data_IF_765950516742
#
_entry.id   IF_765950516742
#
_cell.length_a   1.000
_cell.length_b   1.000
_cell.length_c   1.000
_cell.angle_alpha   90.00
_cell.angle_beta   90.00
_cell.angle_gamma   90.00
#
_symmetry.space_group_name_H-M   'P 1'
#
loop_
_entity.id
_entity.type
_entity.pdbx_description
1 polymer ?
#
# COMPACT_ATOMS: atom_id res chain seq x y z
N UNK A 1 -1.57 -23.77 -25.71
CA UNK A 1 -0.49 -24.73 -24.93
C UNK A 1 -0.21 -24.20 -23.75
N UNK A 2 -0.73 -24.92 -22.99
CA UNK A 2 -0.13 -24.16 -21.07
C UNK A 2 1.44 -24.45 -21.06
N UNK A 3 2.11 -23.38 -21.40
CA UNK A 3 3.28 -23.31 -20.91
C UNK A 3 3.89 -24.25 -19.51
N UNK A 4 4.69 -25.31 -20.11
CA UNK A 4 5.01 -26.32 -19.07
C UNK A 4 5.49 -25.38 -17.83
N UNK A 5 4.95 -25.49 -16.46
CA UNK A 5 5.99 -24.56 -15.37
C UNK A 5 7.49 -25.44 -15.66
N UNK A 6 8.32 -24.57 -15.30
CA UNK A 6 9.59 -25.05 -15.32
C UNK A 6 10.25 -25.57 -13.51
N UNK A 7 10.67 -26.13 -13.81
CA UNK A 7 11.94 -26.70 -12.18
C UNK A 7 11.91 -25.62 -11.84
N UNK A 8 13.23 -24.91 -12.48
CA UNK A 8 13.93 -23.47 -11.75
C UNK A 8 13.00 -22.21 -12.30
N UNK A 9 13.35 -21.09 -11.26
CA UNK A 9 13.04 -20.03 -11.80
C UNK A 9 14.39 -18.72 -11.62
N UNK A 10 14.45 -17.90 -12.23
CA UNK A 10 14.81 -16.31 -12.21
C UNK A 10 14.01 -15.87 -10.70
N UNK A 11 15.27 -15.72 -9.59
CA UNK A 11 14.40 -14.45 -8.35
C UNK A 11 15.53 -13.64 -7.97
N UNK A 12 15.22 -12.49 -7.52
CA UNK A 12 16.05 -11.47 -6.69
C UNK A 12 15.71 -11.80 -4.82
N UNK A 13 16.60 -12.44 -4.37
CA UNK A 13 17.00 -12.76 -3.23
C UNK A 13 17.35 -11.58 -2.57
N UNK A 14 17.15 -11.29 -1.65
CA UNK A 14 17.84 -10.51 -0.23
C UNK A 14 19.25 -11.44 0.09
N UNK A 15 20.16 -11.03 -0.54
CA UNK A 15 21.81 -11.28 -0.37
C UNK A 15 22.36 -11.25 1.21
N UNK A 16 22.13 -10.96 1.90
CA UNK A 16 22.59 -10.03 3.18
C UNK A 16 22.10 -9.03 3.27
N UNK A 17 21.74 -8.33 5.20
CA UNK A 17 21.47 -7.67 5.37
C UNK A 17 22.28 -6.03 5.08
N UNK A 18 21.93 -5.18 4.25
CA UNK A 18 22.38 -3.86 4.19
C UNK A 18 23.12 -4.66 2.88
N UNK A 19 23.59 -5.83 2.13
CA UNK A 19 24.70 -5.86 0.53
C UNK A 19 23.16 -5.99 -0.11
N UNK A 20 22.20 -5.64 -0.30
CA UNK A 20 21.27 -5.58 -1.74
C UNK A 20 20.98 -7.17 -2.10
N UNK A 21 20.65 -7.33 -3.46
CA UNK A 21 19.87 -8.17 -3.86
C UNK A 21 20.90 -9.09 -4.53
N UNK A 22 20.50 -10.60 -4.42
CA UNK A 22 21.67 -11.42 -5.65
C UNK A 22 20.27 -12.15 -6.27
N UNK A 23 20.70 -12.24 -8.07
CA UNK A 23 19.57 -12.88 -8.79
C UNK A 23 20.28 -13.94 -9.16
N UNK A 24 19.55 -15.08 -8.63
CA UNK A 24 20.05 -16.35 -8.89
C UNK A 24 18.18 -17.15 -9.21
N UNK A 25 18.81 -18.65 -9.81
CA UNK A 25 18.07 -19.81 -10.27
C UNK A 25 17.72 -20.50 -9.09
N UNK A 26 16.39 -20.39 -8.20
CA UNK A 26 15.69 -21.30 -7.43
C UNK A 26 14.67 -21.93 -7.77
N UNK A 27 13.93 -23.01 -7.26
CA UNK A 27 13.03 -23.85 -7.44
C UNK A 27 11.62 -23.15 -7.72
N UNK A 28 11.20 -23.43 -8.23
CA UNK A 28 9.60 -23.23 -8.53
C UNK A 28 8.55 -24.19 -7.48
N UNK A 29 7.99 -23.34 -6.54
CA UNK A 29 7.20 -23.61 -5.57
C UNK A 29 6.21 -24.93 -6.18
N UNK A 30 6.47 -26.06 -5.69
CA UNK A 30 5.94 -27.44 -6.16
C UNK A 30 4.50 -28.05 -5.21
N UNK A 31 5.23 -27.36 -4.07
CA UNK A 31 4.39 -28.33 -2.64
C UNK A 31 2.89 -27.18 -2.52
N UNK A 32 1.71 -27.51 -2.82
CA UNK A 32 0.46 -26.82 -2.88
C UNK A 32 -0.20 -27.01 -1.86
N UNK A 33 -0.53 -26.65 -0.95
CA UNK A 33 -1.27 -26.67 0.26
C UNK A 33 -2.89 -26.56 -0.26
N UNK A 34 -4.10 -27.24 -0.06
CA UNK A 34 -5.78 -26.57 -0.29
C UNK A 34 -6.30 -25.43 -0.96
N UNK A 35 -5.56 -24.35 0.12
CA UNK A 35 -6.29 -22.82 -0.42
C UNK A 35 -5.03 -22.35 -1.24
N UNK A 36 -3.64 -22.91 -1.40
CA UNK A 36 -2.68 -22.31 -2.11
C UNK A 36 -2.89 -22.17 -3.71
N UNK A 37 -2.19 -21.40 -4.41
CA UNK A 37 -2.29 -20.90 -5.89
C UNK A 37 -0.71 -20.73 -6.35
N UNK A 38 0.06 -21.42 -7.32
CA UNK A 38 1.03 -21.15 -7.88
C UNK A 38 0.64 -19.21 -9.12
N UNK A 39 0.90 -18.51 -9.03
CA UNK A 39 1.00 -17.38 -9.80
C UNK A 39 2.19 -17.51 -10.53
N UNK A 40 2.60 -17.09 -11.64
CA UNK A 40 3.16 -16.70 -12.90
C UNK A 40 2.93 -15.11 -12.79
N UNK A 41 4.36 -14.45 -12.23
CA UNK A 41 4.12 -13.17 -11.90
C UNK A 41 4.25 -12.49 -13.59
N UNK A 42 3.50 -11.13 -13.49
CA UNK A 42 4.04 -10.67 -14.41
C UNK A 42 4.43 -9.10 -14.10
N UNK A 43 4.08 -8.76 -12.57
CA UNK A 43 4.46 -7.28 -12.54
C UNK A 43 5.04 -7.52 -10.60
N UNK A 44 6.03 -6.89 -10.55
CA UNK A 44 5.80 -6.89 -8.78
C UNK A 44 6.32 -5.34 -8.36
N UNK A 45 6.00 -4.61 -6.94
CA UNK A 45 5.93 -3.47 -6.88
C UNK A 45 7.16 -3.71 -6.12
N UNK A 46 8.20 -2.29 -5.72
CA UNK A 46 9.05 -2.06 -4.99
C UNK A 46 8.61 -0.52 -4.03
N UNK A 47 8.77 -1.11 -2.76
CA UNK A 47 7.94 -0.51 -1.49
C UNK A 47 9.27 -0.46 -0.60
N UNK A 48 8.92 0.58 0.14
CA UNK A 48 9.74 1.01 1.31
C UNK A 48 10.04 0.30 2.24
N UNK A 49 9.02 -0.97 2.62
CA UNK A 49 8.88 -1.78 3.32
C UNK A 49 10.11 -2.81 2.95
N UNK A 50 10.33 -2.93 1.31
CA UNK A 50 11.19 -3.89 0.83
C UNK A 50 12.67 -3.31 1.12
N UNK A 51 13.48 -2.35 0.97
CA UNK A 51 13.98 -1.03 2.22
C UNK A 51 14.63 -1.74 3.35
N UNK A 52 12.85 -1.66 3.87
CA UNK A 52 13.50 -2.06 5.39
C UNK A 52 13.83 -3.35 5.92
N UNK A 53 13.00 -4.45 4.97
CA UNK A 53 13.71 -5.57 4.82
C UNK A 53 14.98 -5.72 4.78
N UNK A 54 15.59 -5.25 3.30
CA UNK A 54 17.20 -5.09 2.86
C UNK A 54 17.94 -4.64 4.42
N UNK A 55 17.14 -3.90 4.91
CA UNK A 55 18.07 -3.12 6.31
C UNK A 55 17.76 -4.25 7.65
N UNK A 56 16.99 -5.34 7.67
CA UNK A 56 16.82 -6.15 8.11
C UNK A 56 16.29 -5.64 9.67
N UNK A 57 15.10 -4.52 9.46
CA UNK A 57 14.31 -4.36 10.48
C UNK A 57 13.42 -4.91 10.86
N UNK A 58 12.70 -6.34 9.80
CA UNK A 58 12.11 -7.06 10.32
C UNK A 58 12.48 -8.31 10.76
N UNK A 59 13.70 -8.73 10.92
CA UNK A 59 14.56 -9.76 11.30
C UNK A 59 14.00 -10.34 12.37
N UNK A 60 13.58 -9.35 13.78
CA UNK A 60 12.93 -10.10 14.65
C UNK A 60 11.28 -10.78 14.38
N UNK A 61 10.83 -10.47 13.47
CA UNK A 61 9.82 -10.83 12.44
C UNK A 61 9.98 -12.10 11.69
N UNK A 62 10.84 -12.60 11.67
CA UNK A 62 11.52 -13.98 10.51
C UNK A 62 11.69 -13.24 9.02
N UNK A 63 12.35 -11.58 9.16
CA UNK A 63 13.02 -11.81 7.78
C UNK A 63 14.51 -12.39 8.03
N UNK A 64 15.07 -12.49 6.65
CA UNK A 64 16.21 -13.34 6.68
C UNK A 64 16.86 -13.51 5.39
N UNK A 65 18.46 -13.29 5.07
CA UNK A 65 18.80 -13.36 4.04
C UNK A 65 18.16 -14.89 3.23
N UNK A 66 18.20 -14.75 1.94
CA UNK A 66 18.04 -15.47 0.93
C UNK A 66 16.49 -16.06 0.60
N UNK A 67 16.06 -14.68 1.45
CA UNK A 67 14.21 -14.41 1.31
C UNK A 67 13.78 -13.46 -0.31
N UNK A 68 13.33 -13.79 -1.19
CA UNK A 68 12.56 -13.27 -2.67
C UNK A 68 11.66 -12.39 -1.70
N UNK A 69 11.86 -10.85 -2.27
CA UNK A 69 11.55 -10.18 -2.47
C UNK A 69 10.49 -9.43 -2.77
N UNK A 70 9.55 -7.93 -2.72
CA UNK A 70 8.47 -8.10 -3.03
C UNK A 70 7.38 -8.33 -2.45
N UNK A 71 6.38 -7.65 -1.65
CA UNK A 71 5.19 -7.96 -1.19
C UNK A 71 3.92 -7.41 -1.94
N UNK A 72 4.36 -6.82 -3.23
CA UNK A 72 3.20 -6.22 -4.08
C UNK A 72 3.30 -7.19 -5.48
N UNK A 73 2.90 -8.09 -5.38
CA UNK A 73 2.87 -9.07 -6.68
C UNK A 73 1.44 -9.11 -7.35
N UNK A 74 1.98 -9.04 -8.67
CA UNK A 74 0.24 -9.49 -10.25
C UNK A 74 0.97 -10.12 -10.44
N UNK A 75 0.07 -11.45 -11.14
CA UNK A 75 0.16 -11.95 -12.31
C UNK A 75 -1.02 -12.80 -12.68
N UNK A 76 -0.98 -14.05 -13.53
CA UNK A 76 -1.89 -15.28 -13.67
C UNK A 76 -1.20 -16.70 -13.11
N UNK A 77 -2.53 -17.02 -12.04
CA UNK A 77 -2.69 -18.11 -11.96
C UNK A 77 -2.42 -19.35 -12.64
N UNK A 78 -1.52 -20.15 -12.66
CA UNK A 78 -1.12 -21.49 -13.09
C UNK A 78 -1.40 -22.41 -12.95
N UNK A 79 -1.00 -22.85 -11.43
CA UNK A 79 -2.17 -23.68 -10.66
C UNK A 79 -2.94 -23.70 -9.42
N UNK A 80 -3.65 -24.46 -9.09
CA UNK A 80 -4.30 -24.24 -8.40
C UNK A 80 -4.49 -25.65 -7.26
N UNK A 81 -4.18 -25.20 -5.54
CA UNK A 81 -4.94 -26.49 -4.50
C UNK A 81 -6.28 -26.62 -4.57
N UNK A 82 -6.98 -27.90 -4.07
CA UNK A 82 -8.34 -27.98 -4.28
C UNK A 82 -9.30 -27.53 -3.74
N UNK A 83 -8.65 -26.30 -2.74
CA UNK A 83 -10.06 -25.33 -2.19
C UNK A 83 -9.87 -24.22 -2.80
N UNK A 84 -8.98 -23.57 -3.75
CA UNK A 84 -8.75 -22.33 -4.46
C UNK A 84 -10.36 -21.72 -5.17
N UNK A 85 -11.20 -22.76 -5.17
CA UNK A 85 -12.28 -22.47 -6.25
C UNK A 85 -13.16 -22.32 -5.52
N UNK A 86 -13.11 -22.20 -4.24
CA UNK A 86 -14.37 -22.25 -2.97
C UNK A 86 -13.77 -20.51 -3.08
N UNK A 87 -12.93 -20.37 -2.84
CA UNK A 87 -12.70 -18.45 -3.10
C UNK A 87 -12.84 -17.58 -4.46
N UNK A 88 -13.37 -18.68 -5.07
CA UNK A 88 -13.97 -17.99 -6.51
C UNK A 88 -12.59 -17.72 -7.35
N UNK A 89 -11.47 -18.64 -7.50
CA UNK A 89 -9.76 -18.17 -7.79
C UNK A 89 -9.98 -19.65 -8.63
N UNK A 90 -9.16 -19.48 -10.00
CA UNK A 90 -8.85 -20.14 -10.97
C UNK A 90 -7.87 -20.39 -11.96
N UNK A 91 -7.77 -21.31 -12.49
CA UNK A 91 -6.07 -21.37 -13.14
C UNK A 91 -6.87 -20.00 -14.80
N UNK A 92 -5.76 -19.60 -14.76
CA UNK A 92 -6.10 -18.69 -16.11
C UNK A 92 -6.54 -17.02 -15.14
N UNK A 93 -6.66 -16.90 -13.90
CA UNK A 93 -7.00 -15.73 -13.72
C UNK A 93 -6.02 -14.82 -13.60
N UNK A 94 -6.22 -13.61 -13.74
CA UNK A 94 -5.66 -12.16 -13.36
C UNK A 94 -5.44 -12.07 -12.09
N UNK A 95 -4.18 -12.00 -11.00
CA UNK A 95 -4.84 -12.02 -9.87
C UNK A 95 -3.49 -11.03 -9.08
N UNK A 96 -3.83 -10.62 -8.08
CA UNK A 96 -2.18 -9.90 -6.96
C UNK A 96 -3.03 -10.07 -5.55
N UNK A 97 -1.98 -10.24 -4.85
CA UNK A 97 -2.06 -10.33 -3.24
C UNK A 97 -1.59 -9.46 -2.34
N UNK A 98 -2.68 -9.34 -1.71
CA UNK A 98 -1.97 -8.64 -0.53
C UNK A 98 -0.98 -9.61 0.52
N UNK A 99 0.16 -8.71 1.36
CA UNK A 99 1.23 -9.78 1.59
C UNK A 99 0.57 -10.84 3.08
N UNK A 100 -0.29 -11.11 3.33
CA UNK A 100 -1.09 -11.87 4.55
C UNK A 100 -1.00 -13.57 3.38
N UNK A 101 -0.58 -14.26 4.20
CA UNK A 101 -0.67 -15.96 4.20
C UNK A 101 -0.50 -17.10 4.50
N UNK A 102 -1.89 -17.54 4.43
CA UNK A 102 -2.62 -18.73 5.48
C UNK A 102 -2.67 -18.32 6.70
N UNK A 103 -3.81 -17.29 6.75
CA UNK A 103 -4.68 -17.14 8.02
C UNK A 103 -5.19 -18.08 8.48
N UNK A 104 -5.32 -18.25 9.77
CA UNK A 104 -6.32 -19.35 10.53
C UNK A 104 -7.77 -19.01 10.10
N UNK A 105 -8.48 -17.91 10.34
CA UNK A 105 -10.01 -17.77 9.83
C UNK A 105 -10.33 -18.08 11.18
N UNK A 106 -10.46 -18.35 12.18
CA UNK A 106 -10.51 -18.92 13.32
C UNK A 106 -10.53 -18.19 14.71
N UNK A 107 -9.51 -17.22 14.81
CA UNK A 107 -8.65 -16.62 15.97
C UNK A 107 -9.44 -15.20 16.21
N UNK A 108 -9.38 -14.66 17.48
CA UNK A 108 -10.53 -13.48 17.36
C UNK A 108 -10.46 -11.90 16.61
N UNK A 109 -9.07 -12.09 16.09
CA UNK A 109 -8.75 -11.22 15.42
C UNK A 109 -9.29 -11.35 13.80
N UNK A 110 -8.91 -12.42 13.26
CA UNK A 110 -9.86 -13.15 11.73
C UNK A 110 -11.48 -13.13 11.86
N UNK A 111 -12.21 -13.57 13.13
CA UNK A 111 -13.44 -13.22 13.39
C UNK A 111 -14.52 -11.66 13.56
N UNK A 112 -13.67 -10.77 14.09
CA UNK A 112 -13.63 -9.36 14.52
C UNK A 112 -13.12 -8.35 13.84
N UNK A 113 -11.76 -8.58 13.54
CA UNK A 113 -10.86 -7.26 13.27
C UNK A 113 -10.52 -7.62 11.58
N UNK A 114 -10.47 -8.87 11.07
CA UNK A 114 -9.79 -8.84 9.74
C UNK A 114 -8.57 -9.32 9.78
N UNK A 115 -8.44 -10.73 8.44
CA UNK A 115 -7.36 -11.67 8.76
C UNK A 115 -5.87 -11.35 8.59
N UNK A 116 -5.46 -9.80 8.13
CA UNK A 116 -4.44 -9.41 8.16
C UNK A 116 -3.63 -9.20 9.88
N UNK A 117 -4.50 -9.18 11.00
CA UNK A 117 -4.66 -9.67 12.31
C UNK A 117 -4.11 -10.53 12.63
N UNK A 118 -4.57 -11.97 11.80
CA UNK A 118 -4.50 -13.17 12.78
C UNK A 118 -3.36 -13.23 13.04
N UNK A 119 -3.39 -14.18 14.33
CA UNK A 119 -2.37 -14.25 15.70
C UNK A 119 -1.99 -15.71 15.29
N UNK A 120 -2.57 -16.68 14.32
CA UNK A 120 -1.76 -17.36 13.89
C UNK A 120 -1.53 -17.21 12.28
N UNK A 121 -1.35 -16.32 12.12
CA UNK A 121 -0.22 -15.86 10.88
C UNK A 121 0.57 -16.63 10.46
N UNK A 122 0.52 -17.37 9.17
CA UNK A 122 2.22 -18.48 8.87
C UNK A 122 3.05 -17.67 8.36
N UNK A 123 2.47 -16.56 7.29
CA UNK A 123 3.84 -15.35 7.01
C UNK A 123 3.13 -14.29 6.30
N UNK A 124 4.16 -12.96 5.90
CA UNK A 124 4.05 -12.17 5.22
C UNK A 124 5.04 -12.41 4.35
N UNK A 125 4.45 -12.24 2.78
CA UNK A 125 4.84 -12.37 1.42
C UNK A 125 5.84 -10.78 1.22
N UNK A 126 7.21 -11.57 0.68
CA UNK A 126 7.84 -10.54 0.61
C UNK A 126 9.04 -9.95 2.03
N UNK A 127 8.28 -11.00 3.44
CA UNK A 127 9.04 -10.09 4.52
C UNK A 127 9.40 -11.12 5.57
N UNK A 128 8.68 -11.89 5.55
CA UNK A 128 8.95 -13.62 5.92
C UNK A 128 8.85 -14.57 5.51
N UNK A 129 8.65 -14.90 4.23
CA UNK A 129 7.90 -15.77 3.45
C UNK A 129 7.92 -14.86 2.29
N UNK A 130 8.58 -16.17 0.99
CA UNK A 130 9.59 -15.74 -0.19
C UNK A 130 8.11 -15.06 -1.05
N UNK A 131 8.17 -13.48 -2.15
CA UNK A 131 7.41 -12.54 -2.48
C UNK A 131 7.45 -12.62 -3.97
N UNK A 132 7.22 -11.58 -4.38
CA UNK A 132 6.92 -10.81 -5.80
C UNK A 132 8.25 -10.97 -6.65
N UNK A 133 9.40 -10.76 -6.79
CA UNK A 133 10.68 -10.50 -6.88
C UNK A 133 11.13 -11.98 -7.82
N UNK A 134 10.31 -12.92 -8.76
CA UNK A 134 10.28 -13.94 -8.93
C UNK A 134 9.65 -14.31 -10.24
N UNK A 135 9.74 -15.26 -10.66
CA UNK A 135 8.95 -15.47 -11.94
C UNK A 135 7.63 -16.29 -11.69
N UNK A 136 7.70 -16.66 -10.81
CA UNK A 136 6.67 -17.38 -10.02
C UNK A 136 6.88 -17.39 -8.33
N UNK A 137 5.78 -17.16 -7.83
CA UNK A 137 5.09 -17.48 -6.61
C UNK A 137 3.85 -18.16 -5.83
N UNK A 138 4.41 -18.73 -4.38
CA UNK A 138 3.05 -19.44 -4.22
C UNK A 138 2.19 -18.66 -2.97
N UNK A 139 0.98 -18.04 -3.42
CA UNK A 139 -0.24 -17.21 -2.67
C UNK A 139 -1.22 -17.76 -2.02
N UNK A 140 -2.24 -17.68 -1.29
CA UNK A 140 -3.54 -17.68 -0.47
C UNK A 140 -4.57 -17.63 -1.11
N UNK A 141 -5.02 -18.45 -1.68
CA UNK A 141 -6.18 -17.96 -2.96
C UNK A 141 -7.59 -17.41 -1.88
N UNK A 142 -7.23 -17.43 -0.81
CA UNK A 142 -8.32 -16.39 -0.20
C UNK A 142 -8.22 -14.83 0.42
N UNK A 143 -6.68 -14.20 -0.09
CA UNK A 143 -6.26 -12.91 0.44
C UNK A 143 -5.35 -12.18 -1.68
N UNK A 144 -6.33 -13.14 -2.42
CA UNK A 144 -5.68 -12.42 -3.67
C UNK A 144 -7.10 -12.03 -4.27
N UNK A 145 -6.59 -10.68 -5.16
CA UNK A 145 -7.92 -10.09 -5.96
C UNK A 145 -7.94 -9.97 -7.06
N UNK A 146 -9.01 -10.68 -8.08
CA UNK A 146 -9.18 -10.64 -9.25
C UNK A 146 -8.50 -9.39 -10.14
N UNK A 147 -7.76 -9.21 -11.05
CA UNK A 147 -7.52 -8.08 -11.57
C UNK A 147 -7.78 -7.48 -12.94
N UNK A 148 -8.73 -6.60 -13.58
CA UNK A 148 -9.75 -6.84 -14.63
C UNK A 148 -8.56 -6.14 -15.56
N UNK A 149 -8.97 -6.83 -16.97
CA UNK A 149 -7.69 -6.21 -18.45
C UNK A 149 -7.73 -5.04 -18.31
N UNK A 150 -8.15 -4.32 -17.84
CA UNK A 150 -8.67 -2.73 -18.04
C UNK A 150 -7.42 -2.03 -17.50
N UNK A 151 -6.59 -2.61 -16.19
CA UNK A 151 -5.36 -2.44 -15.39
C UNK A 151 -4.48 -3.05 -15.59
N UNK A 152 -3.21 -2.51 -16.03
CA UNK A 152 -1.98 -2.95 -16.99
C UNK A 152 -1.34 -3.06 -15.85
N UNK A 153 -0.04 -4.54 -15.84
CA UNK A 153 0.43 -5.29 -15.01
C UNK A 153 1.44 -4.39 -13.75
N UNK A 154 2.03 -3.67 -14.49
CA UNK A 154 3.00 -2.66 -13.78
C UNK A 154 2.08 -1.69 -12.77
N UNK A 155 0.78 -1.22 -13.25
CA UNK A 155 -0.06 -0.41 -12.38
C UNK A 155 -0.79 -1.37 -11.39
N UNK A 156 -0.98 -2.41 -11.65
CA UNK A 156 -1.99 -3.34 -10.79
C UNK A 156 -0.95 -4.01 -9.84
N UNK A 157 0.23 -3.86 -9.82
CA UNK A 157 1.07 -4.29 -8.54
C UNK A 157 1.27 -3.76 -7.39
N UNK A 158 1.61 -2.77 -7.06
CA UNK A 158 1.35 -1.79 -6.05
C UNK A 158 0.37 -1.52 -5.90
N UNK A 159 -0.91 -1.66 -6.29
CA UNK A 159 -2.55 -1.78 -5.45
C UNK A 159 -2.56 -2.71 -4.26
N UNK A 160 -1.53 -3.83 -3.95
CA UNK A 160 -1.62 -4.90 -3.68
C UNK A 160 -1.48 -4.31 -2.06
N UNK A 161 -0.14 -3.20 -1.95
CA UNK A 161 0.08 -2.62 -0.73
C UNK A 161 -0.29 -1.34 -0.86
N UNK A 162 0.37 -0.32 -1.79
CA UNK A 162 0.49 1.48 -1.47
C UNK A 162 -1.29 1.55 -1.40
N UNK A 163 -1.87 0.74 -2.76
CA UNK A 163 -3.76 0.80 -2.75
C UNK A 163 -4.39 0.45 -1.53
N UNK A 164 -3.94 -0.70 -1.10
CA UNK A 164 -4.67 -1.13 -0.47
C UNK A 164 -4.23 -0.94 1.12
N UNK A 165 -3.31 -0.28 1.23
CA UNK A 165 -3.26 0.66 2.53
C UNK A 165 -3.88 2.12 2.90
N UNK A 166 -3.55 2.42 1.81
CA UNK A 166 -4.54 3.69 1.67
C UNK A 166 -6.00 3.97 1.27
N UNK A 167 -6.44 2.99 0.87
CA UNK A 167 -7.79 2.26 0.51
C UNK A 167 -8.08 2.43 2.51
N UNK A 168 -7.57 0.94 2.85
CA UNK A 168 -7.95 0.61 3.88
C UNK A 168 -8.16 1.98 5.04
N UNK A 169 -6.89 3.24 4.99
CA UNK A 169 -6.77 3.70 6.12
C UNK A 169 -8.19 5.01 5.75
N UNK A 170 -8.44 5.01 4.29
CA UNK A 170 -9.70 6.32 4.35
C UNK A 170 -10.74 5.41 4.25
N UNK A 171 -11.22 3.97 4.43
CA UNK A 171 -12.47 3.29 5.19
C UNK A 171 -12.18 3.64 6.52
N UNK A 172 -11.14 3.21 6.97
CA UNK A 172 -10.98 3.89 8.73
C UNK A 172 -11.06 5.03 9.32
N UNK A 173 -10.79 5.91 8.63
CA UNK A 173 -11.12 7.79 8.60
C UNK A 173 -12.82 8.18 9.12
N UNK A 174 -13.43 6.79 8.51
CA UNK A 174 -14.69 6.87 8.23
C UNK A 174 -15.27 7.97 7.47
N UNK A 175 -14.56 8.75 6.49
CA UNK A 175 -14.89 9.83 5.70
C UNK A 175 -16.47 9.64 4.96
N UNK A 176 -17.26 10.57 4.56
CA UNK A 176 -18.66 10.47 4.07
C UNK A 176 -18.74 11.66 2.70
N UNK A 177 -19.22 10.96 1.68
CA UNK A 177 -19.03 12.15 0.68
C UNK A 177 -19.63 13.50 1.01
N UNK A 178 -18.92 14.65 0.55
CA UNK A 178 -18.94 15.76 0.38
C UNK A 178 -18.22 16.16 2.15
N UNK A 179 -17.53 15.43 2.46
CA UNK A 179 -16.93 15.54 3.54
C UNK A 179 -14.98 15.88 3.31
N UNK A 180 -14.47 16.84 3.81
CA UNK A 180 -13.10 16.98 4.06
C UNK A 180 -12.36 16.13 4.16
N UNK A 181 -11.15 15.55 3.49
CA UNK A 181 -10.17 14.43 3.74
C UNK A 181 -8.70 15.46 3.28
N UNK A 182 -8.35 15.32 4.12
CA UNK A 182 -6.62 16.05 3.91
C UNK A 182 -6.16 14.50 3.42
N UNK A 183 -5.37 14.25 2.84
CA UNK A 183 -4.58 13.47 2.48
C UNK A 183 -2.68 14.20 2.60
N UNK A 184 -1.92 13.61 3.49
CA UNK A 184 -0.63 14.10 3.79
C UNK A 184 0.66 13.21 4.00
N UNK A 185 1.67 13.56 2.64
CA UNK A 185 2.14 12.74 1.89
C UNK A 185 2.25 12.36 0.71
N UNK A 186 2.15 12.62 -0.65
CA UNK A 186 2.04 12.24 -1.65
C UNK A 186 2.73 11.66 -2.59
N UNK A 187 3.19 10.73 -1.99
CA UNK A 187 4.21 9.49 -2.49
C UNK A 187 3.45 8.37 -3.07
N UNK A 188 3.95 7.44 -2.90
CA UNK A 188 3.28 6.11 -3.32
C UNK A 188 1.96 5.72 -2.94
N UNK A 189 1.77 6.16 -1.70
CA UNK A 189 0.66 6.03 -1.31
C UNK A 189 -0.44 7.01 -1.34
N UNK A 190 -0.15 8.13 -1.27
CA UNK A 190 -0.57 9.63 -1.32
C UNK A 190 -1.29 9.96 -2.88
N UNK A 191 -0.70 9.68 -3.85
CA UNK A 191 -1.48 9.96 -4.93
C UNK A 191 -2.49 8.71 -5.62
N UNK A 192 -2.90 7.79 -4.95
CA UNK A 192 -3.47 6.64 -4.81
C UNK A 192 -4.61 7.57 -4.13
N UNK A 193 -4.84 7.35 -2.85
CA UNK A 193 -5.62 8.66 -2.16
C UNK A 193 -6.30 9.30 -1.93
N UNK A 194 -6.03 10.07 -2.99
CA UNK A 194 -6.77 11.33 -3.65
C UNK A 194 -7.38 10.85 -4.26
N UNK A 195 -7.13 10.16 -5.06
CA UNK A 195 -7.97 9.33 -6.49
C UNK A 195 -9.10 8.34 -5.88
N UNK A 196 -8.92 7.64 -4.90
CA UNK A 196 -9.97 6.94 -3.76
C UNK A 196 -10.56 7.52 -3.32
N UNK A 197 -10.47 8.45 -2.44
CA UNK A 197 -11.00 9.34 -2.06
C UNK A 197 -12.24 10.34 -2.59
N UNK A 198 -11.42 10.71 -3.58
CA UNK A 198 -12.27 11.68 -4.47
C UNK A 198 -13.43 10.27 -5.52
N UNK A 199 -13.07 9.75 -5.70
CA UNK A 199 -13.86 8.08 -6.54
C UNK A 199 -14.86 7.80 -5.35
N UNK A 200 -14.72 8.20 -3.74
CA UNK A 200 -16.06 8.05 -2.66
C UNK A 200 -16.40 9.51 -2.48
N UNK A 201 -16.48 10.27 -3.49
CA UNK A 201 -17.48 11.65 -3.00
C UNK A 201 -16.92 12.09 -2.43
N UNK A 202 -15.23 12.52 -1.55
CA UNK A 202 -14.96 13.18 -0.27
C UNK A 202 -14.50 14.22 -1.19
N UNK A 203 -14.64 15.59 -0.88
CA UNK A 203 -13.90 16.67 -1.39
C UNK A 203 -11.99 16.35 -0.66
N UNK A 204 -11.34 16.45 -1.70
CA UNK A 204 -10.00 16.16 -1.16
C UNK A 204 -8.76 17.75 -1.21
N UNK A 205 -7.89 17.28 0.01
CA UNK A 205 -7.19 18.22 -0.19
C UNK A 205 -5.61 16.90 -0.06
N UNK A 206 -4.96 17.42 -1.21
CA UNK A 206 -3.61 16.78 -1.09
C UNK A 206 -2.32 18.32 -0.71
N UNK A 207 -2.05 17.50 0.55
CA UNK A 207 -0.64 18.45 1.05
C UNK A 207 0.84 17.52 1.07
N UNK A 208 2.01 17.95 0.97
CA UNK A 208 3.21 17.30 0.50
C UNK A 208 3.95 18.24 0.73
N UNK A 209 5.41 17.93 1.11
CA UNK A 209 6.05 19.01 1.22
C UNK A 209 7.32 19.20 -0.10
N UNK A 210 7.14 18.06 -0.95
CA UNK A 210 7.18 18.46 -2.42
C UNK A 210 6.73 19.26 -2.95
N UNK A 211 7.03 19.93 -4.34
CA UNK A 211 6.15 20.09 -5.48
C UNK A 211 6.23 18.80 -6.26
N UNK A 212 7.01 18.12 -6.94
CA UNK A 212 6.77 16.56 -7.23
C UNK A 212 6.17 15.70 -6.92
N UNK A 213 5.20 15.73 -5.41
CA UNK A 213 4.09 15.28 -4.51
C UNK A 213 3.04 15.94 -5.01
N UNK A 214 2.80 16.94 -5.34
CA UNK A 214 1.50 17.60 -5.37
C UNK A 214 1.76 17.38 -7.47
N UNK A 215 2.47 17.56 -7.94
CA UNK A 215 2.64 17.62 -9.94
C UNK A 215 1.77 16.12 -9.82
N UNK A 216 1.96 15.05 -9.03
CA UNK A 216 2.09 13.66 -9.27
C UNK A 216 0.20 13.67 -8.54
N UNK A 217 0.12 14.30 -8.03
CA UNK A 217 -1.21 14.21 -7.43
C UNK A 217 -2.52 15.07 -8.73
N UNK A 218 -1.69 16.30 -9.34
CA UNK A 218 -2.38 17.35 -10.04
C UNK A 218 -2.18 15.92 -11.86
N UNK A 219 -1.61 14.87 -11.67
CA UNK A 219 -1.25 14.16 -13.32
C UNK A 219 -2.54 12.90 -13.34
N UNK A 220 -3.50 12.93 -12.24
CA UNK A 220 -4.62 12.31 -11.98
C UNK A 220 -5.95 12.98 -13.20
N UNK A 221 -6.72 11.54 -13.74
CA UNK A 221 -7.93 11.94 -14.67
C UNK A 221 -8.51 13.45 -13.83
N UNK A 222 -8.89 14.29 -14.18
CA UNK A 222 -9.49 15.16 -14.14
C UNK A 222 -10.56 15.50 -12.83
N UNK A 223 -11.69 14.55 -12.93
CA UNK A 223 -12.37 14.08 -12.02
C UNK A 223 -11.63 13.99 -10.76
N UNK A 224 -10.61 13.03 -10.77
CA UNK A 224 -9.85 12.50 -9.80
C UNK A 224 -8.82 13.34 -8.96
N UNK A 225 -9.02 14.77 -9.61
CA UNK A 225 -7.67 15.59 -8.88
C UNK A 225 -8.04 16.35 -7.26
N UNK A 226 -7.17 16.35 -6.36
CA UNK A 226 -7.85 17.49 -5.68
C UNK A 226 -8.46 18.41 -5.49
N UNK A 227 -9.31 18.90 -4.43
CA UNK A 227 -9.75 20.25 -4.66
C UNK A 227 -9.24 21.30 -3.95
N UNK A 228 -8.23 20.95 -3.05
CA UNK A 228 -6.95 21.86 -2.66
C UNK A 228 -5.60 21.65 -2.83
N UNK A 229 -4.54 22.22 -3.17
CA UNK A 229 -3.34 21.37 -2.52
C UNK A 229 -2.48 22.62 -2.12
N UNK A 230 -1.75 21.82 -1.50
CA UNK A 230 -0.62 22.72 -0.27
C UNK A 230 0.62 22.42 -0.49
N UNK A 231 1.88 23.10 -0.86
CA UNK A 231 2.96 22.47 -0.43
C UNK A 231 3.67 23.06 0.81
N UNK A 232 4.04 21.79 2.01
CA UNK A 232 4.01 22.44 3.22
C UNK A 232 5.60 22.32 3.08
N UNK A 233 6.78 22.87 2.92
CA UNK A 233 8.03 22.90 2.67
C UNK A 233 8.99 24.08 3.23
N UNK A 234 8.05 24.81 4.34
CA UNK A 234 8.41 25.52 5.18
C UNK A 234 7.94 25.57 6.75
N UNK A 235 8.52 26.53 7.36
CA UNK A 235 7.54 26.76 8.74
C UNK A 235 6.73 27.64 8.61
N UNK A 236 6.74 28.80 8.26
CA UNK A 236 5.91 30.11 7.38
C UNK A 236 4.64 29.24 6.40
N UNK A 237 4.59 28.07 5.57
CA UNK A 237 4.57 27.25 5.00
C UNK A 237 3.00 26.59 5.64
N UNK A 238 3.79 26.29 6.80
CA UNK A 238 2.75 25.20 7.82
C UNK A 238 2.02 25.57 8.44
N UNK A 239 2.36 26.97 8.44
CA UNK A 239 1.83 28.22 9.92
C UNK A 239 0.34 28.99 8.89
N UNK A 240 0.87 28.94 7.83
CA UNK A 240 -0.72 29.62 6.79
C UNK A 240 -1.29 28.60 6.31
N UNK A 241 -0.61 27.34 6.00
CA UNK A 241 -1.46 26.02 5.60
C UNK A 241 -2.78 26.11 6.84
N UNK A 242 -2.10 25.80 8.13
CA UNK A 242 -3.34 25.71 9.32
C UNK A 242 -3.93 26.45 9.95
N UNK A 243 -3.44 27.97 9.63
CA UNK A 243 -4.53 29.07 9.34
C UNK A 243 -5.70 29.01 8.78
N UNK A 244 -5.00 28.53 7.00
CA UNK A 244 -6.24 28.51 6.40
C UNK A 244 -7.04 27.14 6.68
N UNK A 245 -6.74 25.88 7.37
CA UNK A 245 -7.50 24.97 6.87
C UNK A 245 -8.25 25.13 8.64
N UNK A 246 -7.87 25.81 9.45
CA UNK A 246 -8.53 25.80 10.48
C UNK A 246 -9.68 26.41 10.64
N UNK A 247 -9.64 27.16 9.64
CA UNK A 247 -11.41 28.36 10.03
C UNK A 247 -11.45 28.19 8.11
N UNK A 248 -11.04 27.14 7.72
CA UNK A 248 -12.13 26.53 6.43
C UNK A 248 -13.73 25.70 6.19
N UNK A 249 -14.15 25.47 5.39
CA UNK A 249 -14.90 24.93 5.11
C UNK A 249 -16.51 24.72 5.69
N UNK A 250 -16.49 25.11 6.92
CA UNK A 250 -18.05 25.32 7.71
C UNK A 250 -18.08 26.47 8.61
N UNK A 251 -19.40 27.49 8.48
CA UNK A 251 -19.63 28.17 9.18
C UNK A 251 -19.59 28.07 10.88
N UNK A 252 -19.75 26.61 11.15
CA UNK A 252 -19.63 26.35 12.99
C UNK A 252 -18.85 24.71 12.32
N UNK A 253 -18.15 24.53 13.86
CA UNK A 253 -16.97 23.68 13.72
C UNK A 253 -16.27 23.89 12.30
N UNK A 254 -15.57 24.84 11.72
CA UNK A 254 -14.13 25.32 11.10
C UNK A 254 -13.55 23.95 11.51
N UNK A 255 -13.06 23.64 9.99
CA UNK A 255 -11.42 22.62 9.70
C UNK A 255 -11.62 21.43 9.37
N UNK A 256 -11.10 20.69 8.73
CA UNK A 256 -11.21 19.09 8.20
C UNK A 256 -11.52 18.14 8.75
N UNK A 257 -12.44 17.62 8.15
CA UNK A 257 -13.06 16.13 8.55
C UNK A 257 -12.08 14.92 9.32
N UNK A 258 -11.16 15.08 8.27
CA UNK A 258 -10.49 13.55 8.15
C UNK A 258 -8.84 14.07 7.65
N UNK A 259 -8.33 13.08 8.05
CA UNK A 259 -7.07 13.08 7.96
C UNK A 259 -6.31 11.64 7.55
N UNK A 260 -5.67 11.76 6.19
CA UNK A 260 -4.76 10.13 6.13
C UNK A 260 -3.25 10.65 5.96
N UNK A 261 -2.48 10.36 6.90
CA UNK A 261 -0.92 9.95 6.70
C UNK A 261 -0.61 9.14 6.24
N UNK A 262 0.37 9.92 5.39
CA UNK A 262 0.99 8.33 3.98
C UNK A 262 2.55 8.89 3.93
N UNK A 263 3.19 9.04 5.60
CA UNK A 263 4.61 9.55 5.43
C UNK A 263 5.08 9.36 6.87
N UNK A 264 6.42 9.55 6.76
CA UNK A 264 7.05 9.47 7.95
C UNK A 264 7.58 10.06 8.70
N UNK A 265 7.20 11.55 9.28
CA UNK A 265 7.12 12.72 10.01
C UNK A 265 6.55 12.38 10.93
N UNK A 266 7.37 12.27 12.20
CA UNK A 266 7.24 12.18 13.68
C UNK A 266 5.81 13.20 14.37
N UNK A 267 5.92 14.81 13.71
CA UNK A 267 4.85 15.72 14.00
C UNK A 267 3.98 15.61 13.63
N UNK A 268 3.51 15.20 12.57
CA UNK A 268 2.18 15.35 11.55
C UNK A 268 0.93 15.24 11.91
N UNK A 269 1.07 14.02 12.76
CA UNK A 269 -0.30 13.91 13.70
C UNK A 269 -0.71 15.00 14.42
N UNK A 270 -0.07 15.98 15.61
CA UNK A 270 -0.12 16.51 16.09
C UNK A 270 -0.05 17.95 15.25
N UNK A 271 0.44 18.40 14.21
CA UNK A 271 -0.03 18.93 13.17
C UNK A 271 -1.21 18.82 12.21
N UNK A 272 -1.78 18.12 12.26
CA UNK A 272 -2.86 17.54 11.87
C UNK A 272 -3.99 17.96 12.60
N UNK A 273 -3.75 17.44 13.85
CA UNK A 273 -4.53 17.65 14.91
C UNK A 273 -5.22 19.22 14.97
N UNK A 274 -4.04 20.61 14.40
CA UNK A 274 -4.59 22.19 14.84
C UNK A 274 -5.32 22.25 13.57
N UNK A 275 -5.50 21.45 12.27
CA UNK A 275 -6.54 22.11 11.45
C UNK A 275 -8.08 21.11 11.58
N UNK A 276 -7.48 19.90 12.29
CA UNK A 276 -8.67 19.21 12.36
C UNK A 276 -10.12 19.68 13.00
N UNK A 277 -11.05 19.46 12.62
CA UNK A 277 -12.12 20.12 13.52
C UNK A 277 -12.53 19.22 14.42
N UNK A 278 -13.35 19.56 15.68
CA UNK A 278 -13.77 18.72 16.79
C UNK A 278 -14.77 17.27 16.36
N UNK A 279 -14.29 16.73 17.02
CA UNK A 279 -14.82 15.02 16.08
C UNK A 279 -14.47 14.47 15.45
N UNK A 280 -12.96 15.34 14.92
CA UNK A 280 -12.71 14.94 13.27
C UNK A 280 -11.18 13.64 13.94
N UNK A 281 -10.95 13.00 12.87
CA UNK A 281 -10.18 11.26 12.70
C UNK A 281 -9.00 11.64 11.65
N UNK A 282 -7.38 11.46 12.30
CA UNK A 282 -6.46 11.16 12.26
C UNK A 282 -6.46 9.89 11.98
N UNK A 283 -6.32 9.05 10.69
CA UNK A 283 -5.40 8.11 10.56
C UNK A 283 -4.17 8.02 9.70
N UNK A 284 -3.18 7.46 10.56
CA UNK A 284 -1.83 7.22 10.40
C UNK A 284 -1.34 5.83 10.06
N UNK A 285 -0.52 6.05 8.70
CA UNK A 285 -0.14 5.01 7.94
C UNK A 285 1.15 4.90 8.01
N UNK A 286 1.98 6.22 7.81
CA UNK A 286 3.38 6.16 8.02
C UNK A 286 4.42 5.35 9.43
N UNK A 287 5.22 4.68 9.17
CA UNK A 287 5.67 3.66 10.01
C UNK A 287 7.81 4.37 10.25
N UNK A 288 7.54 5.51 10.83
CA UNK A 288 8.92 6.19 11.37
C UNK A 288 9.72 5.11 11.97
N UNK A 289 10.63 4.53 11.53
CA UNK A 289 11.30 3.44 12.20
C UNK A 289 12.16 4.58 14.15
N UNK A 290 12.27 3.54 15.08
CA UNK A 290 12.89 4.02 16.57
C UNK A 290 12.30 5.18 17.00
N UNK A 291 11.11 5.44 16.80
CA UNK A 291 10.24 6.83 17.23
C UNK A 291 9.19 6.51 17.68
N UNK A 292 8.47 7.73 18.90
CA UNK A 292 7.34 7.69 19.03
C UNK A 292 6.88 8.90 17.96
N UNK A 293 5.23 8.72 18.00
CA UNK A 293 4.45 9.83 17.50
C UNK A 293 3.90 11.24 18.24
N UNK A 294 3.76 12.28 18.03
CA UNK A 294 3.60 13.08 18.87
C UNK A 294 1.99 13.55 18.98
N UNK A 295 1.17 13.13 19.74
CA UNK A 295 -0.07 13.52 20.03
C UNK A 295 -0.43 14.79 21.06
N UNK A 296 -1.36 15.85 20.58
CA UNK A 296 -1.84 17.08 21.38
C UNK A 296 -3.17 16.22 22.16
N UNK A 297 -2.58 15.85 23.59
CA UNK A 297 -3.80 15.56 24.35
C UNK A 297 -4.57 16.01 24.76
N UNK A 298 -5.15 17.64 24.73
CA UNK A 298 -5.89 18.71 24.27
C UNK A 298 -6.86 18.53 23.53
N UNK A 299 -6.33 18.70 22.74
CA UNK A 299 -7.16 17.90 21.40
C UNK A 299 -8.15 16.76 21.02
N UNK A 300 -7.16 15.91 21.79
CA UNK A 300 -7.91 14.27 21.76
C UNK A 300 -8.89 14.82 22.90
N UNK A 301 -8.91 15.56 24.47
CA UNK A 301 -10.27 15.76 24.68
C UNK A 301 -10.94 16.28 24.98
N UNK A 302 -10.37 17.63 24.59
CA UNK A 302 -11.52 19.03 24.89
C UNK A 302 -12.10 19.33 23.35
N UNK A 303 -11.29 18.39 22.26
CA UNK A 303 -11.98 18.48 20.44
C UNK A 303 -12.64 16.79 20.03
N UNK A 304 -12.55 15.83 21.20
CA UNK A 304 -12.63 14.57 20.76
C UNK A 304 -12.18 13.97 19.58
N UNK A 305 -11.31 14.68 19.63
CA UNK A 305 -10.51 14.20 17.92
C UNK A 305 -9.73 12.85 18.32
N UNK A 306 -10.00 11.84 17.12
CA UNK A 306 -9.27 10.55 17.14
C UNK A 306 -8.17 10.32 16.29
N UNK A 307 -7.05 9.50 17.02
CA UNK A 307 -5.95 8.96 16.41
C UNK A 307 -6.14 7.25 16.30
N UNK A 308 -5.91 7.05 15.28
CA UNK A 308 -6.04 5.48 14.79
C UNK A 308 -5.02 5.47 13.64
N UNK A 309 -4.09 3.83 13.92
CA UNK A 309 -3.07 3.48 12.67
C UNK A 309 -4.14 2.51 12.06
N UNK A 310 -4.04 2.01 10.77
CA UNK A 310 -4.02 1.40 9.39
C UNK A 310 -3.08 0.32 9.33
N UNK A 311 -3.58 -0.83 9.87
CA UNK A 311 -2.54 -1.99 8.84
C UNK A 311 -3.16 -2.38 7.10
N UNK A 312 -3.00 -2.43 6.26
CA UNK A 312 -3.83 -3.01 5.26
C UNK A 312 -5.05 -2.57 5.19
N UNK A 313 -5.58 -2.82 3.89
CA UNK A 313 -7.23 -3.18 3.98
C UNK A 313 -7.46 -4.98 4.31
N UNK A 314 -8.70 -5.50 4.35
CA UNK A 314 -8.56 -6.81 4.01
C UNK A 314 -8.91 -7.27 2.97
N UNK A 315 -8.91 -8.85 2.88
CA UNK A 315 -9.11 -9.53 1.54
C UNK A 315 -10.24 -8.64 0.76
N UNK A 316 -11.68 -8.76 0.85
CA UNK A 316 -13.00 -8.71 0.62
C UNK A 316 -12.81 -6.86 0.25
N UNK A 317 -11.86 -6.16 1.25
CA UNK A 317 -12.04 -4.46 0.47
C UNK A 317 -10.71 -4.32 -0.16
N UNK A 318 -9.71 -5.65 -0.22
CA UNK A 318 -8.87 -5.64 -1.47
C UNK A 318 -9.38 -5.47 -3.08
N UNK A 319 -10.21 -6.28 -2.80
CA UNK A 319 -11.58 -6.57 -4.43
C UNK A 319 -12.01 -5.26 -4.68
N UNK A 320 -12.79 -4.90 -3.35
CA UNK A 320 -13.40 -3.60 -3.25
C UNK A 320 -12.77 -2.41 -4.43
N UNK A 321 -11.58 -2.26 -3.50
CA UNK A 321 -10.17 -1.32 -4.26
C UNK A 321 -10.08 -1.51 -5.59
N UNK A 322 -9.87 -2.70 -6.15
CA UNK A 322 -9.37 -3.12 -7.33
C UNK A 322 -10.64 -2.52 -8.33
N UNK A 323 -12.14 -3.20 -7.93
CA UNK A 323 -13.28 -2.59 -8.75
C UNK A 323 -13.37 -0.85 -8.32
N UNK A 324 -13.24 -0.44 -7.63
CA UNK A 324 -12.80 1.46 -7.62
C UNK A 324 -12.42 1.92 -8.42
N UNK A 325 -11.08 0.99 -8.42
CA UNK A 325 -9.93 2.16 -9.37
C UNK A 325 -10.08 1.66 -10.89
N UNK A 326 -10.54 0.51 -11.14
CA UNK A 326 -11.35 -0.05 -12.41
C UNK A 326 -12.04 0.74 -13.14
N UNK A 327 -13.22 1.09 -12.29
CA UNK A 327 -14.42 1.41 -12.61
C UNK A 327 -14.06 3.13 -12.51
N UNK A 328 -13.63 4.35 -11.84
CA UNK A 328 -13.26 4.91 -11.98
C UNK A 328 -12.14 5.49 -12.96
N UNK A 329 -11.68 4.47 -13.47
CA UNK A 329 -10.30 4.92 -14.00
C UNK A 329 -8.76 5.41 -13.30
N UNK A 330 -8.88 4.92 -11.92
CA UNK A 330 -7.76 5.83 -11.25
C UNK A 330 -6.61 5.18 -12.31
N UNK A 331 -5.39 5.76 -11.61
CA UNK A 331 -4.19 5.37 -12.21
C UNK A 331 -2.95 5.32 -11.49
N UNK A 332 -2.34 4.24 -11.27
CA UNK A 332 -1.42 4.25 -10.63
C UNK A 332 0.26 4.88 -11.39
N UNK A 333 0.75 6.08 -10.43
CA UNK A 333 1.82 6.25 -11.34
C UNK A 333 3.28 5.70 -11.11
N UNK A 334 3.39 4.90 -12.66
CA UNK A 334 4.59 4.46 -12.49
C UNK A 334 5.86 5.34 -13.09
N UNK A 335 6.66 5.67 -12.16
CA UNK A 335 7.77 6.55 -12.80
C UNK A 335 8.69 5.54 -13.59
N UNK A 336 9.03 3.99 -13.74
CA UNK A 336 9.64 3.41 -14.33
C UNK A 336 9.45 1.73 -13.76
N UNK A 337 9.64 1.21 -15.02
CA UNK A 337 9.68 -0.53 -14.98
C UNK A 337 11.00 -0.84 -15.20
N UNK A 338 11.30 -1.86 -14.98
CA UNK A 338 12.91 -2.80 -14.81
C UNK A 338 12.57 -4.42 -14.83
N UNK A 339 13.67 -4.81 -15.52
CA UNK A 339 13.48 -6.13 -15.68
C UNK A 339 14.52 -6.93 -14.02
N UNK A 340 13.97 -8.22 -13.83
CA UNK A 340 14.67 -9.13 -12.64
C UNK A 340 16.17 -8.96 -12.12
N UNK A 341 17.14 -8.70 -13.43
CA UNK A 341 18.15 -8.60 -13.01
C UNK A 341 18.81 -6.82 -13.44
N UNK A 342 17.44 -5.93 -13.01
CA UNK A 342 17.93 -5.06 -12.65
C UNK A 342 17.89 -4.52 -11.00
N UNK A 343 17.39 -4.96 -10.30
CA UNK A 343 16.49 -5.18 -9.15
C UNK A 343 17.72 -4.38 -8.10
N UNK A 344 19.01 -4.20 -8.51
CA UNK A 344 19.71 -3.50 -7.26
C UNK A 344 19.68 -1.50 -7.99
N UNK A 345 19.68 -1.72 -9.71
CA UNK A 345 18.91 -0.52 -10.11
C UNK A 345 17.68 0.49 -9.63
N UNK A 346 16.69 -0.84 -9.05
CA UNK A 346 15.38 -0.01 -8.30
C UNK A 346 15.83 0.26 -7.31
N UNK A 347 16.76 -0.36 -6.62
CA UNK A 347 17.22 0.19 -4.69
C UNK A 347 18.06 1.32 -5.12
N UNK A 348 19.08 1.88 -5.86
CA UNK A 348 19.25 3.28 -6.12
C UNK A 348 18.40 4.22 -6.62
N UNK A 349 17.37 3.31 -7.65
CA UNK A 349 16.57 4.95 -8.01
C UNK A 349 15.52 5.05 -6.87
N UNK A 350 15.08 4.08 -5.84
CA UNK A 350 14.15 4.21 -5.29
C UNK A 350 14.49 5.34 -4.24
N UNK A 351 15.79 5.36 -3.64
CA UNK A 351 16.59 6.06 -2.62
C UNK A 351 16.67 7.69 -3.33
N UNK A 352 16.75 8.01 -4.09
CA UNK A 352 16.48 9.71 -4.77
C UNK A 352 15.50 10.22 -4.17
N UNK A 353 15.86 11.40 -4.19
CA UNK A 353 14.93 12.70 -3.88
C UNK A 353 13.89 12.96 -4.15
N UNK A 354 13.75 12.95 -5.29
CA UNK A 354 13.09 13.20 -6.72
C UNK A 354 11.89 12.11 -7.02
N UNK A 355 12.29 10.94 -6.68
CA UNK A 355 11.25 9.74 -7.19
C UNK A 355 10.17 10.15 -6.81
N UNK A 356 9.15 10.11 -8.15
CA UNK A 356 7.74 9.97 -8.12
C UNK A 356 6.91 8.69 -8.29
N UNK A 357 5.76 8.88 -7.10
CA UNK A 357 4.85 7.22 -7.23
C UNK A 357 5.65 6.09 -6.94
N UNK A 358 5.88 5.25 -8.32
CA UNK A 358 5.98 3.87 -8.17
C UNK A 358 7.53 3.04 -8.61
N UNK A 359 8.16 2.48 -8.46
CA UNK A 359 9.12 1.49 -9.27
C UNK A 359 8.49 0.34 -9.46
N UNK A 360 8.76 -0.20 -10.56
CA UNK A 360 7.78 -1.87 -10.52
C UNK A 360 8.70 -2.63 -11.47
N UNK A 361 8.83 -3.73 -11.14
CA UNK A 361 9.52 -5.25 -11.45
C UNK A 361 8.67 -5.33 -12.82
N UNK A 362 9.33 -6.12 -14.09
CA UNK A 362 8.21 -6.84 -15.02
C UNK A 362 8.97 -7.86 -15.39
N UNK A 363 8.01 -9.22 -15.84
CA UNK A 363 8.92 -10.18 -16.44
C UNK A 363 8.52 -10.64 -17.53
#
# INVERSE_FOLDING_TARGET
MADQIPKTMRAAVVKDFNKGYEVRDIDVPSDLGPNDILVKIAAAGYCHTDLQVLQGVYESAGAKPGLVGSHEPAGIVVKAGSDAAKSNIHVGDRVGSINTYAFCGECDACKHQGQQLCEKLVGMLGLTINGGFAQYMKADARVVSKIPESIPWDEAAPLFCAGATVYGAILASGVKQGQWLAVVGIGGLGHLGVQYAKALGANVIAIDNRKEGIETALSAPSHLRPDKTFVMDSEDARKRIIEELQSSFYNTNPGVDRVVINTEARDLIKISQQFLRKGGVVVDVGLPSGTTLEVDPFALSFKEQTVKGRLICTPEQSQDMINLHADNGCRTYIEKTYGVDQINEILEHYQRKDLRGRLCMVF
#
